data_IF_809552681391
#
_entry.id   IF_809552681391
#
_cell.length_a   1.000
_cell.length_b   1.000
_cell.length_c   1.000
_cell.angle_alpha   90.00
_cell.angle_beta   90.00
_cell.angle_gamma   90.00
#
_symmetry.space_group_name_H-M   'P 1'
#
loop_
_entity.id
_entity.type
_entity.pdbx_description
1 polymer ?
#
# COMPACT_ATOMS: atom_id res chain seq x y z
N UNK A 1 -30.42 -6.78 -7.82
CA UNK A 1 -29.64 -6.17 -6.12
C UNK A 1 -29.54 -7.34 -5.39
N UNK A 2 -28.57 -7.15 -4.63
CA UNK A 2 -28.64 -8.63 -3.69
C UNK A 2 -28.65 -8.02 -2.07
N UNK A 3 -29.21 -8.57 -1.31
CA UNK A 3 -30.10 -8.11 -0.08
C UNK A 3 -28.07 -7.36 0.66
N UNK A 4 -28.66 -6.41 1.20
CA UNK A 4 -27.52 -5.19 1.50
C UNK A 4 -26.93 -6.39 3.27
N UNK A 5 -27.66 -7.23 3.77
CA UNK A 5 -27.48 -7.66 4.87
C UNK A 5 -26.80 -9.26 4.88
N UNK A 6 -26.85 -9.65 3.42
CA UNK A 6 -26.51 -10.89 3.14
C UNK A 6 -24.51 -10.88 3.49
N UNK A 7 -23.91 -10.96 4.81
CA UNK A 7 -22.83 -10.98 5.22
C UNK A 7 -21.87 -11.73 4.67
N UNK A 8 -22.43 -13.01 4.39
CA UNK A 8 -21.60 -14.02 4.18
C UNK A 8 -21.35 -13.78 2.55
N UNK A 9 -22.34 -13.88 1.38
CA UNK A 9 -21.65 -13.26 0.33
C UNK A 9 -20.64 -11.88 0.35
N UNK A 10 -20.71 -11.15 1.05
CA UNK A 10 -20.17 -9.88 1.10
C UNK A 10 -18.71 -10.65 1.46
N UNK A 11 -18.38 -11.46 2.23
CA UNK A 11 -17.01 -11.69 2.83
C UNK A 11 -16.73 -12.88 1.81
N UNK A 12 -17.40 -13.32 1.13
CA UNK A 12 -17.31 -14.49 -0.48
C UNK A 12 -16.77 -13.42 -1.40
N UNK A 13 -17.18 -12.38 -1.78
CA UNK A 13 -16.39 -11.40 -2.83
C UNK A 13 -15.43 -10.29 -2.30
N UNK A 14 -14.94 -10.51 -1.12
CA UNK A 14 -14.38 -9.50 -0.43
C UNK A 14 -12.51 -10.05 -0.03
N UNK A 15 -11.55 -9.60 -0.83
CA UNK A 15 -10.13 -9.98 -0.18
C UNK A 15 -10.06 -8.88 0.75
N UNK A 16 -9.25 -8.96 2.11
CA UNK A 16 -8.67 -7.95 2.71
C UNK A 16 -7.01 -8.01 2.95
N UNK A 17 -6.47 -7.38 3.07
CA UNK A 17 -4.93 -7.64 3.42
C UNK A 17 -4.80 -6.08 4.68
N UNK A 18 -4.41 -6.46 5.82
CA UNK A 18 -4.51 -5.26 7.18
C UNK A 18 -2.95 -5.09 7.05
N UNK A 19 -2.85 -4.06 7.88
CA UNK A 19 -1.71 -3.10 8.01
C UNK A 19 -0.57 -3.86 8.50
N UNK A 20 -0.65 -5.07 9.46
CA UNK A 20 -0.15 -6.03 10.21
C UNK A 20 0.04 -7.33 8.94
N UNK A 21 1.07 -8.20 8.41
CA UNK A 21 1.31 -9.42 8.43
C UNK A 21 0.68 -10.97 9.08
N UNK A 22 -0.36 -11.28 8.84
CA UNK A 22 -1.19 -12.15 9.38
C UNK A 22 -0.71 -13.62 8.33
N UNK A 23 0.80 -13.74 9.22
CA UNK A 23 1.49 -14.63 8.31
C UNK A 23 1.70 -15.97 9.27
N UNK A 24 1.71 -17.37 9.22
CA UNK A 24 2.36 -18.12 9.95
C UNK A 24 3.38 -18.25 9.62
N UNK A 25 4.54 -18.39 10.72
CA UNK A 25 5.82 -18.40 10.18
C UNK A 25 6.71 -19.69 9.99
N UNK A 26 6.10 -20.87 10.32
CA UNK A 26 6.19 -22.16 10.00
C UNK A 26 5.71 -22.69 8.74
N UNK A 27 4.95 -21.69 7.98
CA UNK A 27 4.11 -22.13 6.48
C UNK A 27 5.11 -21.41 5.78
N UNK A 28 5.18 -22.65 4.17
CA UNK A 28 5.78 -21.47 2.98
C UNK A 28 4.26 -20.36 2.66
N UNK A 29 5.07 -19.75 1.68
CA UNK A 29 4.29 -18.72 0.74
C UNK A 29 3.16 -19.88 -0.39
N UNK A 30 3.29 -20.78 -0.56
CA UNK A 30 2.72 -21.68 -1.12
C UNK A 30 1.73 -22.55 -0.37
N UNK A 31 1.57 -23.43 0.71
CA UNK A 31 0.63 -23.72 1.73
C UNK A 31 -0.21 -22.22 2.56
N UNK A 32 0.56 -21.43 2.17
CA UNK A 32 -0.81 -20.16 2.55
C UNK A 32 -1.53 -19.91 1.80
N UNK A 33 -0.78 -19.95 0.26
CA UNK A 33 -2.13 -19.84 -0.63
C UNK A 33 -3.05 -20.66 -0.86
N UNK A 34 -2.16 -22.09 -1.11
CA UNK A 34 -3.12 -23.38 -0.33
C UNK A 34 -4.53 -23.27 0.02
N UNK A 35 -3.60 -22.97 1.56
CA UNK A 35 -5.03 -22.30 2.63
C UNK A 35 -5.80 -21.79 2.40
N UNK A 36 -5.22 -20.75 2.39
CA UNK A 36 -5.98 -19.27 1.89
C UNK A 36 -7.52 -19.51 0.68
N UNK A 37 -7.13 -20.29 -0.54
CA UNK A 37 -7.71 -20.91 -1.30
C UNK A 37 -9.06 -21.74 -1.15
N UNK A 38 -8.30 -22.71 -0.53
CA UNK A 38 -9.14 -23.86 0.37
C UNK A 38 -10.36 -23.01 1.09
N UNK A 39 -9.82 -22.08 1.98
CA UNK A 39 -11.12 -21.55 2.92
C UNK A 39 -11.82 -20.73 1.80
N UNK A 40 -11.50 -19.82 0.77
CA UNK A 40 -12.53 -19.39 -0.05
C UNK A 40 -13.40 -20.24 -0.75
N UNK A 41 -12.81 -21.50 -0.99
CA UNK A 41 -13.76 -22.15 -1.61
C UNK A 41 -13.61 -22.56 -2.77
N UNK A 42 -12.21 -22.06 -3.41
CA UNK A 42 -11.81 -22.55 -5.00
C UNK A 42 -12.10 -23.67 -5.07
N UNK A 43 -12.41 -24.41 -6.32
CA UNK A 43 -12.32 -25.69 -6.74
C UNK A 43 -11.04 -26.61 -6.20
N UNK A 44 -11.33 -27.63 -5.58
CA UNK A 44 -9.87 -28.63 -5.54
C UNK A 44 -8.64 -28.79 -6.48
N UNK A 45 -9.36 -28.76 -7.70
CA UNK A 45 -8.95 -29.32 -9.24
C UNK A 45 -8.20 -27.95 -9.75
N UNK A 46 -8.45 -26.33 -9.07
CA UNK A 46 -8.21 -25.37 -9.92
C UNK A 46 -7.40 -24.78 -8.47
N UNK A 47 -7.05 -25.44 -7.06
CA UNK A 47 -6.36 -24.75 -6.33
C UNK A 47 -4.47 -24.39 -6.87
N UNK A 48 -3.87 -25.51 -7.20
CA UNK A 48 -2.64 -25.35 -7.67
C UNK A 48 -2.63 -24.45 -8.90
N UNK A 49 -3.39 -24.26 -9.96
CA UNK A 49 -3.15 -23.42 -10.71
C UNK A 49 -3.31 -21.91 -10.43
N UNK A 50 -4.54 -21.56 -9.51
CA UNK A 50 -4.55 -20.42 -8.96
C UNK A 50 -3.56 -19.72 -8.06
N UNK A 51 -3.11 -20.56 -7.42
CA UNK A 51 -1.66 -20.52 -6.19
C UNK A 51 -0.19 -20.55 -7.04
N UNK A 52 -0.37 -21.69 -8.23
CA UNK A 52 0.94 -20.95 -8.81
C UNK A 52 1.15 -19.36 -9.95
N UNK A 53 -0.36 -19.44 -10.59
CA UNK A 53 -0.55 -17.95 -10.80
C UNK A 53 -0.52 -16.54 -10.11
N UNK A 54 -0.98 -16.89 -8.66
CA UNK A 54 -0.71 -15.50 -7.39
C UNK A 54 0.64 -15.82 -7.48
N UNK A 55 1.47 -16.80 -7.13
CA UNK A 55 3.17 -16.88 -6.97
C UNK A 55 4.05 -16.22 -7.76
N UNK A 56 3.32 -16.30 -9.02
CA UNK A 56 4.31 -15.43 -10.14
C UNK A 56 3.80 -14.45 -10.19
N UNK A 57 2.48 -13.76 -10.22
CA UNK A 57 2.30 -12.31 -10.10
C UNK A 57 2.94 -11.50 -9.29
N UNK A 58 2.95 -11.95 -7.82
CA UNK A 58 3.41 -11.45 -6.22
C UNK A 58 5.05 -11.74 -6.47
N UNK A 59 5.69 -11.78 -7.75
CA UNK A 59 7.02 -12.25 -7.75
C UNK A 59 7.77 -13.29 -6.09
N UNK A 60 7.11 -14.19 -5.84
CA UNK A 60 7.77 -15.12 -4.94
C UNK A 60 8.08 -16.52 -5.02
N UNK A 61 8.08 -16.69 -6.78
CA UNK A 61 8.46 -18.27 -7.04
C UNK A 61 9.33 -18.59 -6.33
N UNK A 62 10.61 -18.21 -6.78
CA UNK A 62 11.86 -18.78 -6.23
C UNK A 62 12.10 -18.90 -4.74
N UNK A 63 10.37 -18.33 -3.60
CA UNK A 63 10.64 -18.34 -2.17
C UNK A 63 9.40 -19.13 -2.00
N UNK A 64 9.09 -19.91 -2.59
CA UNK A 64 7.79 -20.77 -2.87
C UNK A 64 7.58 -21.65 -1.47
N UNK A 65 8.58 -22.14 -1.91
CA UNK A 65 8.57 -23.23 -0.43
C UNK A 65 9.90 -23.31 0.67
N UNK A 66 10.16 -21.91 0.96
CA UNK A 66 10.69 -21.28 1.83
C UNK A 66 9.84 -21.24 3.06
N UNK A 67 10.19 -21.34 4.13
CA UNK A 67 9.54 -20.75 5.62
C UNK A 67 9.28 -19.19 5.35
N UNK A 68 7.78 -18.55 5.87
CA UNK A 68 7.65 -17.77 6.07
C UNK A 68 8.49 -16.88 7.22
N UNK A 69 8.88 -17.30 8.19
CA UNK A 69 9.78 -16.88 9.19
C UNK A 69 11.29 -16.14 8.01
N UNK A 70 11.77 -16.96 7.65
CA UNK A 70 13.09 -16.02 6.89
C UNK A 70 12.91 -15.40 5.86
N UNK A 71 11.72 -14.82 5.43
CA UNK A 71 11.35 -13.77 4.23
C UNK A 71 11.32 -12.61 4.94
N UNK A 72 11.82 -11.67 4.11
CA UNK A 72 12.00 -10.51 4.53
C UNK A 72 10.66 -9.79 4.45
N UNK A 73 10.72 -7.95 5.39
CA UNK A 73 9.39 -7.45 5.22
C UNK A 73 8.83 -7.49 4.19
N UNK A 74 9.26 -6.55 2.87
CA UNK A 74 9.00 -6.79 1.55
C UNK A 74 8.15 -7.92 1.45
N UNK A 75 8.67 -9.28 1.12
CA UNK A 75 8.10 -10.49 0.66
C UNK A 75 6.82 -11.05 1.33
N UNK A 76 7.11 -10.53 2.92
CA UNK A 76 5.97 -11.06 3.28
C UNK A 76 5.18 -10.04 3.25
N UNK A 77 5.35 -8.76 3.20
CA UNK A 77 3.87 -7.90 2.33
C UNK A 77 3.44 -8.41 1.11
N UNK A 78 4.33 -8.71 0.17
CA UNK A 78 3.69 -9.10 -0.98
C UNK A 78 2.91 -10.52 -0.89
N UNK A 79 3.52 -11.34 0.14
CA UNK A 79 2.43 -12.32 0.31
C UNK A 79 1.32 -12.38 1.03
N UNK A 80 1.12 -11.12 1.96
CA UNK A 80 -0.27 -10.82 2.33
C UNK A 80 -0.65 -10.36 1.30
N UNK A 81 -0.46 -9.45 0.30
CA UNK A 81 -1.32 -9.14 -0.74
C UNK A 81 -1.82 -10.46 -1.86
N UNK A 82 -1.12 -11.33 -1.80
CA UNK A 82 -1.21 -12.41 -2.62
C UNK A 82 -2.66 -13.43 -1.98
N UNK A 83 -2.13 -13.30 -0.70
CA UNK A 83 -3.64 -13.91 0.14
C UNK A 83 -4.87 -12.97 -0.25
N UNK A 84 -5.09 -11.69 -0.19
CA UNK A 84 -5.99 -10.66 -0.36
C UNK A 84 -6.42 -11.10 -1.76
N UNK A 85 -5.99 -11.28 -2.75
CA UNK A 85 -6.14 -11.27 -4.22
C UNK A 85 -6.33 -12.69 -4.76
N UNK A 86 -6.04 -13.83 -3.84
CA UNK A 86 -5.97 -15.52 -4.18
C UNK A 86 -7.90 -15.31 -4.53
N UNK A 87 -8.39 -16.01 -5.09
CA UNK A 87 -9.77 -16.52 -6.11
C UNK A 87 -10.87 -15.15 -6.47
N UNK A 88 -9.92 -14.26 -7.11
CA UNK A 88 -10.52 -13.19 -7.41
C UNK A 88 -11.44 -12.84 -7.41
N UNK A 89 -11.30 -11.66 -5.61
CA UNK A 89 -12.76 -11.18 -5.26
C UNK A 89 -13.05 -9.65 -5.91
N UNK A 90 -14.48 -9.52 -5.81
CA UNK A 90 -14.71 -8.68 -6.89
C UNK A 90 -14.45 -7.20 -5.66
N UNK A 91 -14.02 -7.15 -5.10
CA UNK A 91 -13.79 -6.27 -3.48
C UNK A 91 -12.61 -6.18 -3.13
N UNK A 92 -11.19 -5.69 -2.79
CA UNK A 92 -10.20 -5.68 -1.98
C UNK A 92 -9.92 -4.68 -0.96
N UNK A 93 -9.82 -4.91 0.16
CA UNK A 93 -9.67 -3.99 0.93
C UNK A 93 -8.28 -3.81 1.48
N UNK A 94 -7.33 -2.97 0.93
CA UNK A 94 -5.74 -3.18 1.47
C UNK A 94 -5.64 -1.41 2.51
N UNK A 95 -5.29 -2.05 3.30
CA UNK A 95 -4.42 -0.80 4.38
C UNK A 95 -3.03 -1.09 4.61
N UNK A 96 -2.87 0.41 4.30
CA UNK A 96 -1.87 0.70 3.52
C UNK A 96 -0.56 -0.39 3.14
N UNK A 97 -0.75 -0.93 2.11
CA UNK A 97 -0.26 -2.10 1.42
C UNK A 97 1.18 -2.12 1.11
N UNK A 98 1.93 -0.66 1.28
CA UNK A 98 3.27 -0.30 0.78
C UNK A 98 3.84 -0.02 2.23
N UNK A 99 3.80 0.27 2.99
CA UNK A 99 4.09 0.32 4.16
C UNK A 99 5.20 -0.31 4.46
N UNK A 100 6.96 0.20 4.73
CA UNK A 100 7.82 -0.60 5.56
C UNK A 100 8.35 -1.31 4.64
N UNK A 101 8.13 -1.11 2.95
CA UNK A 101 8.28 -1.55 1.60
C UNK A 101 9.44 -1.16 1.43
N UNK A 102 10.62 -1.64 0.85
CA UNK A 102 11.66 -1.15 -0.36
C UNK A 102 11.31 -0.49 -1.31
N UNK A 103 11.85 0.38 -2.08
CA UNK A 103 11.03 1.28 -3.19
C UNK A 103 11.25 0.39 -4.42
N UNK A 104 12.11 -0.70 -4.70
CA UNK A 104 11.75 -1.51 -6.13
C UNK A 104 10.55 -2.66 -5.52
N UNK A 105 10.52 -3.33 -4.57
CA UNK A 105 9.07 -4.10 -4.30
C UNK A 105 7.92 -3.69 -4.33
N UNK A 106 8.01 -1.69 -4.12
CA UNK A 106 6.94 -1.13 -3.82
C UNK A 106 6.43 -1.11 -5.02
N UNK A 107 7.32 -1.03 -6.52
CA UNK A 107 6.61 -1.01 -7.61
C UNK A 107 6.58 -1.62 -8.22
N UNK A 108 6.99 -2.96 -8.13
CA UNK A 108 6.50 -4.19 -8.36
C UNK A 108 4.82 -4.78 -7.80
N UNK A 109 4.98 -4.23 -6.46
CA UNK A 109 3.40 -4.57 -6.17
C UNK A 109 2.44 -3.47 -6.51
N UNK A 110 2.64 -2.11 -6.96
CA UNK A 110 1.52 -1.36 -7.84
C UNK A 110 1.66 -1.93 -9.27
N UNK A 111 2.06 -2.62 -9.72
CA UNK A 111 2.14 -3.26 -11.28
C UNK A 111 1.24 -4.54 -10.98
N UNK A 112 0.80 -5.15 -9.66
CA UNK A 112 0.32 -5.83 -9.85
C UNK A 112 -1.01 -5.50 -9.26
N UNK A 113 -0.82 -4.67 -8.52
CA UNK A 113 -2.88 -3.77 -8.67
C UNK A 113 -3.09 -3.50 -9.32
N UNK A 114 -2.44 -2.61 -10.37
CA UNK A 114 -2.54 -2.42 -12.00
C UNK A 114 -3.28 -2.95 -12.49
N UNK A 115 -2.84 -4.10 -12.68
CA UNK A 115 -2.79 -5.13 -13.56
C UNK A 115 -4.08 -6.21 -13.08
N UNK A 116 -4.44 -6.20 -12.04
CA UNK A 116 -5.76 -6.73 -11.28
C UNK A 116 -6.54 -5.92 -11.31
N UNK A 117 -6.63 -4.66 -11.35
CA UNK A 117 -7.61 -3.37 -11.98
C UNK A 117 -9.33 -4.05 -12.23
N UNK A 118 -9.19 -4.35 -13.10
CA UNK A 118 -9.95 -4.70 -14.14
C UNK A 118 -11.12 -5.87 -13.35
N UNK A 119 -12.36 -5.18 -13.38
CA UNK A 119 -13.38 -6.15 -13.25
C UNK A 119 -14.13 -6.01 -11.42
N UNK A 120 -13.01 -5.35 -10.90
CA UNK A 120 -12.68 -5.41 -9.67
C UNK A 120 -13.19 -4.01 -8.93
N UNK A 121 -13.50 -3.71 -8.02
CA UNK A 121 -13.15 -2.27 -7.03
C UNK A 121 -11.90 -2.61 -5.91
N UNK A 122 -10.69 -2.37 -5.57
CA UNK A 122 -9.81 -1.88 -4.92
C UNK A 122 -9.65 -0.53 -4.05
N UNK A 123 -10.02 -0.89 -3.04
CA UNK A 123 -10.20 0.35 -1.74
C UNK A 123 -8.63 -0.08 -1.26
N UNK A 124 -7.93 1.14 -1.02
CA UNK A 124 -6.39 1.36 -0.58
C UNK A 124 -6.31 2.55 0.09
N UNK A 125 -5.97 2.37 1.67
CA UNK A 125 -5.45 3.43 2.52
C UNK A 125 -4.16 3.74 2.02
N UNK A 126 -3.55 4.70 2.52
CA UNK A 126 -1.97 5.20 2.07
C UNK A 126 -1.90 6.49 2.61
N UNK A 127 -0.62 6.77 3.03
CA UNK A 127 0.20 7.84 3.62
C UNK A 127 0.99 8.27 2.72
N UNK A 128 0.87 7.54 1.82
CA UNK A 128 2.09 8.33 0.47
C UNK A 128 1.39 8.21 -0.69
N UNK A 129 1.23 9.78 -1.15
CA UNK A 129 0.43 10.27 -2.40
C UNK A 129 1.02 10.09 -3.16
N UNK A 130 1.85 9.52 -3.80
CA UNK A 130 2.35 9.03 -4.84
C UNK A 130 1.87 8.05 -5.37
N UNK A 131 1.20 6.80 -4.31
CA UNK A 131 0.96 6.01 -4.03
C UNK A 131 -0.61 6.06 -5.02
N UNK A 132 -1.04 7.10 -4.34
CA UNK A 132 -2.72 7.37 -4.23
C UNK A 132 -2.89 7.99 -5.98
N UNK A 133 -2.01 8.67 -6.25
CA UNK A 133 -2.21 9.12 -7.40
C UNK A 133 -1.51 8.43 -8.62
N UNK A 134 -0.64 7.23 -8.55
CA UNK A 134 -0.16 6.37 -9.47
C UNK A 134 -1.86 5.29 -9.76
N UNK A 135 -2.36 4.49 -8.49
CA UNK A 135 -2.76 3.58 -8.36
C UNK A 135 -4.61 3.56 -7.84
N UNK A 136 -4.83 4.78 -7.54
CA UNK A 136 -6.42 4.95 -7.75
C UNK A 136 -7.41 6.02 -8.64
N UNK A 137 -8.40 5.99 -9.11
CA UNK A 137 -9.15 6.67 -10.12
C UNK A 137 -9.71 7.74 -9.37
N UNK A 138 -9.72 7.82 -8.29
CA UNK A 138 -10.73 8.65 -7.35
C UNK A 138 -9.94 8.28 -5.97
N UNK A 139 -9.86 9.46 -5.22
CA UNK A 139 -8.83 9.94 -4.06
C UNK A 139 -9.82 10.59 -2.87
N UNK A 140 -9.76 9.84 -1.57
CA UNK A 140 -10.77 10.52 -0.69
C UNK A 140 -9.42 11.10 0.61
N UNK A 141 -9.44 12.51 0.74
CA UNK A 141 -9.20 12.83 1.86
C UNK A 141 -9.61 12.76 3.38
N UNK A 142 -9.07 11.91 4.36
CA UNK A 142 -10.16 12.15 5.73
C UNK A 142 -9.19 12.74 6.67
N UNK A 143 -9.98 13.86 7.16
CA UNK A 143 -9.17 14.50 8.31
C UNK A 143 -10.41 14.89 9.74
N UNK A 144 -9.67 14.20 10.84
CA UNK A 144 -11.10 14.50 11.98
C UNK A 144 -12.13 13.72 12.25
N UNK A 145 -11.72 12.18 11.44
CA UNK A 145 -13.07 11.66 11.12
C UNK A 145 -13.64 11.79 10.16
N UNK A 146 -13.72 12.73 9.44
CA UNK A 146 -14.74 13.75 8.51
C UNK A 146 -13.67 13.64 6.85
N UNK A 147 -14.48 12.94 6.37
CA UNK A 147 -14.10 13.25 4.63
C UNK A 147 -13.93 14.67 3.82
N UNK A 148 -12.73 14.99 3.76
CA UNK A 148 -12.46 16.88 3.41
C UNK A 148 -12.85 16.91 2.00
N UNK A 149 -12.23 15.82 0.97
CA UNK A 149 -12.14 16.04 0.27
C UNK A 149 -12.37 15.09 -1.00
N UNK A 150 -12.68 14.74 -2.05
CA UNK A 150 -12.80 13.39 -2.96
C UNK A 150 -12.92 13.87 -4.41
N UNK A 151 -12.45 13.08 -4.87
CA UNK A 151 -11.75 13.44 -6.49
C UNK A 151 -10.58 12.78 -7.22
N UNK A 152 -10.49 12.55 -8.55
CA UNK A 152 -9.40 12.14 -9.29
C UNK A 152 -8.59 13.17 -8.95
N UNK A 153 -6.84 13.12 -8.99
CA UNK A 153 -5.74 13.97 -8.76
C UNK A 153 -6.43 15.25 -9.33
N UNK A 154 -6.46 15.41 -10.85
CA UNK A 154 -6.44 16.54 -11.50
C UNK A 154 -7.40 17.30 -10.93
N UNK A 155 -8.75 16.46 -10.34
CA UNK A 155 -9.72 17.46 -10.30
C UNK A 155 -9.13 18.41 -8.68
N UNK A 156 -8.68 17.20 -7.59
CA UNK A 156 -8.27 17.92 -6.08
C UNK A 156 -6.92 18.90 -6.23
N UNK A 157 -5.72 18.72 -6.99
CA UNK A 157 -5.12 19.43 -7.71
C UNK A 157 -5.30 21.18 -8.19
N UNK A 158 -6.46 20.81 -8.88
CA UNK A 158 -7.16 22.10 -9.81
C UNK A 158 -7.91 22.93 -8.58
N UNK A 159 -8.64 22.15 -8.18
CA UNK A 159 -9.74 22.46 -6.43
C UNK A 159 -9.01 23.34 -5.65
N UNK A 160 -8.29 22.70 -4.98
CA UNK A 160 -7.12 23.11 -3.83
C UNK A 160 -5.99 23.66 -4.05
N UNK A 161 -5.69 24.38 -5.57
CA UNK A 161 -4.58 24.75 -5.61
C UNK A 161 -3.20 24.47 -5.48
N UNK A 162 -2.18 23.95 -6.25
CA UNK A 162 -1.50 25.72 -6.65
C UNK A 162 -0.50 26.21 -8.27
N UNK A 163 -1.96 25.39 -9.02
CA UNK A 163 -1.08 25.78 -10.50
C UNK A 163 0.37 25.36 -10.67
N UNK A 164 1.07 25.98 -11.08
CA UNK A 164 2.71 25.86 -11.27
C UNK A 164 3.60 26.20 -10.66
N UNK A 165 4.90 25.81 -10.01
CA UNK A 165 5.73 26.30 -9.56
C UNK A 165 6.42 26.54 -10.55
N UNK A 166 7.18 27.99 -10.44
CA UNK A 166 8.32 28.76 -11.02
C UNK A 166 9.03 28.78 -10.36
N UNK A 167 10.19 28.17 -11.03
CA UNK A 167 11.58 28.25 -9.97
C UNK A 167 12.31 29.14 -10.54
N UNK A 168 13.38 29.66 -10.41
CA UNK A 168 14.43 30.23 -11.01
C UNK A 168 15.96 30.43 -10.15
N UNK A 169 16.61 30.02 -10.59
CA UNK A 169 18.04 30.17 -10.26
C UNK A 169 18.86 31.39 -10.66
N UNK A 170 19.44 31.55 -9.65
CA UNK A 170 19.99 33.33 -9.27
C UNK A 170 21.45 33.38 -9.30
N UNK A 171 21.87 33.53 -10.35
CA UNK A 171 23.63 34.13 -9.76
C UNK A 171 23.67 35.50 -10.05
N UNK A 172 24.82 36.13 -8.94
CA UNK A 172 25.43 36.98 -8.89
C UNK A 172 24.80 38.61 -8.08
N UNK A 173 24.47 39.82 -8.47
CA UNK A 173 23.66 40.55 -7.93
C UNK A 173 22.07 40.86 -8.84
N UNK A 174 21.67 39.50 -8.17
CA UNK A 174 20.20 39.46 -8.52
C UNK A 174 19.24 40.58 -8.48
N UNK A 175 18.21 41.00 -9.16
CA UNK A 175 17.02 41.98 -8.93
C UNK A 175 15.70 41.35 -8.75
N UNK A 176 15.15 41.13 -7.51
CA UNK A 176 14.11 40.46 -7.18
C UNK A 176 13.16 41.10 -7.29
N UNK A 177 13.41 42.58 -7.14
CA UNK A 177 11.90 43.43 -7.59
C UNK A 177 11.61 43.29 -9.24
N UNK A 178 12.77 43.34 -9.97
CA UNK A 178 12.92 43.38 -11.40
C UNK A 178 12.22 42.00 -11.99
N UNK A 179 12.72 41.12 -11.63
CA UNK A 179 12.31 39.83 -12.02
C UNK A 179 10.37 39.87 -11.05
N UNK A 180 10.33 40.01 -10.07
CA UNK A 180 8.70 40.18 -9.66
C UNK A 180 8.06 40.97 -10.91
N UNK A 181 8.55 41.74 -10.89
CA UNK A 181 7.85 43.22 -11.98
C UNK A 181 7.26 42.07 -13.56
N UNK A 182 8.61 41.12 -14.19
CA UNK A 182 8.66 40.81 -15.38
C UNK A 182 7.49 39.68 -15.16
N UNK A 183 7.33 39.00 -14.10
CA UNK A 183 6.49 37.70 -13.83
C UNK A 183 5.08 37.94 -13.29
N UNK A 184 4.76 39.53 -13.32
CA UNK A 184 3.81 39.69 -12.86
C UNK A 184 2.82 40.71 -14.18
N UNK A 185 3.76 41.15 -15.22
CA UNK A 185 3.63 41.66 -16.14
C UNK A 185 3.18 40.26 -17.15
N UNK A 186 3.48 39.68 -16.94
CA UNK A 186 3.05 38.14 -17.90
C UNK A 186 2.32 37.75 -17.42
N UNK A 187 2.18 37.17 -15.86
CA UNK A 187 1.10 36.96 -15.49
C UNK A 187 0.42 37.60 -13.97
N UNK A 188 -0.72 38.35 -14.48
CA UNK A 188 -1.26 39.15 -12.73
C UNK A 188 -1.22 38.94 -11.95
N UNK A 189 -1.70 37.44 -11.44
CA UNK A 189 -2.41 36.69 -10.77
C UNK A 189 -1.10 35.36 -10.03
N UNK A 190 0.48 35.90 -10.50
CA UNK A 190 1.35 35.33 -10.22
C UNK A 190 1.72 35.42 -8.38
N UNK A 191 1.71 34.52 -7.42
CA UNK A 191 1.88 34.90 -6.22
C UNK A 191 3.64 34.42 -6.07
N UNK A 192 4.37 35.16 -5.42
CA UNK A 192 5.60 35.45 -5.07
C UNK A 192 5.63 34.18 -3.97
N UNK A 193 6.11 32.87 -3.80
CA UNK A 193 5.99 31.84 -2.92
C UNK A 193 6.69 31.80 -2.21
N UNK A 194 8.54 31.46 -2.32
CA UNK A 194 9.89 31.87 -1.31
C UNK A 194 10.91 31.94 -2.34
N UNK A 195 11.90 32.35 -1.22
CA UNK A 195 12.95 32.71 -1.93
C UNK A 195 13.99 31.51 -0.66
N UNK A 196 14.59 31.32 -1.01
CA UNK A 196 15.93 30.10 -0.59
C UNK A 196 16.87 29.87 -1.20
N UNK A 197 18.20 30.65 -0.69
CA UNK A 197 19.01 31.39 -1.29
C UNK A 197 19.23 31.68 -2.19
N UNK A 198 19.59 31.08 -3.64
CA UNK A 198 19.91 31.46 -4.81
C UNK A 198 18.67 31.15 -5.59
N UNK A 199 17.45 30.50 -5.05
CA UNK A 199 15.90 29.89 -5.67
C UNK A 199 15.24 30.80 -5.59
N UNK A 200 14.41 31.51 -6.61
CA UNK A 200 13.13 32.33 -6.34
C UNK A 200 11.96 31.60 -6.87
N UNK A 201 10.63 31.38 -5.98
CA UNK A 201 9.83 30.79 -6.37
C UNK A 201 8.47 31.61 -6.32
N UNK A 202 7.93 31.11 -7.89
CA UNK A 202 6.11 31.83 -7.84
C UNK A 202 5.53 30.34 -7.96
N UNK A 203 4.33 30.59 -7.42
CA UNK A 203 3.36 29.98 -7.70
C UNK A 203 1.87 30.71 -8.84
N UNK A 204 1.87 30.13 -10.20
CA UNK A 204 1.61 30.80 -11.37
C UNK A 204 0.24 29.61 -11.51
N UNK A 205 -0.92 30.85 -11.43
CA UNK A 205 -2.23 30.05 -11.60
C UNK A 205 -2.62 29.22 -13.08
N UNK A 206 -2.68 28.16 -12.73
CA UNK A 206 -3.20 27.08 -13.57
C UNK A 206 -4.56 27.82 -14.47
N UNK A 207 -5.47 29.07 -14.65
CA UNK A 207 -6.18 30.00 -15.63
C UNK A 207 -5.24 30.39 -16.53
N UNK A 208 -3.98 30.45 -15.84
CA UNK A 208 -3.16 31.78 -16.87
C UNK A 208 -1.97 30.52 -18.17
N UNK A 209 -2.42 29.85 -18.07
CA UNK A 209 -1.51 28.72 -18.74
C UNK A 209 -1.55 29.50 -20.19
N UNK A 210 -2.22 29.74 -20.68
CA UNK A 210 -1.71 30.90 -21.79
C UNK A 210 -1.29 32.02 -22.04
N UNK A 211 -0.51 32.25 -21.14
CA UNK A 211 0.49 33.66 -21.20
C UNK A 211 1.92 33.01 -20.57
N UNK A 212 1.84 31.71 -20.17
CA UNK A 212 3.27 31.21 -20.21
C UNK A 212 4.43 30.72 -20.92
N UNK A 213 3.98 30.55 -22.61
CA UNK A 213 4.71 30.88 -23.29
C UNK A 213 5.46 32.16 -23.69
N UNK A 214 4.57 32.96 -23.64
CA UNK A 214 5.34 34.78 -23.04
C UNK A 214 6.27 34.64 -22.27
N UNK A 215 5.83 34.44 -21.35
CA UNK A 215 6.85 34.55 -19.69
C UNK A 215 8.36 33.90 -19.96
N UNK A 216 8.21 32.45 -20.46
CA UNK A 216 9.35 31.85 -20.69
C UNK A 216 10.32 32.24 -21.55
N UNK A 217 9.41 32.75 -22.48
CA UNK A 217 10.42 33.49 -23.88
C UNK A 217 10.78 34.60 -23.32
N UNK A 218 10.93 34.89 -22.54
CA UNK A 218 11.41 36.64 -21.43
C UNK A 218 11.96 36.57 -20.82
N UNK A 219 11.66 35.13 -19.91
CA UNK A 219 12.86 34.78 -19.13
C UNK A 219 13.83 34.16 -19.48
N UNK A 220 13.97 33.51 -21.00
CA UNK A 220 14.79 33.22 -21.97
C UNK A 220 15.63 34.39 -22.46
N UNK A 221 15.03 35.26 -22.91
CA UNK A 221 15.79 36.53 -23.75
C UNK A 221 16.80 37.19 -22.20
N UNK A 222 16.20 36.87 -21.35
CA UNK A 222 17.21 37.74 -20.12
C UNK A 222 18.38 36.38 -19.89
N UNK A 223 18.25 35.24 -19.33
CA UNK A 223 19.42 34.31 -19.72
C UNK A 223 20.32 34.26 -20.30
N UNK A 224 19.64 34.51 -22.32
CA UNK A 224 20.67 34.72 -23.16
C UNK A 224 21.47 35.84 -23.25
N UNK A 225 20.83 37.29 -22.38
CA UNK A 225 21.63 38.07 -22.67
C UNK A 225 22.90 38.59 -21.66
N UNK A 226 23.85 38.64 -22.57
CA UNK A 226 25.11 38.60 -21.50
C UNK A 226 25.39 39.78 -20.75
N UNK A 227 24.70 40.07 -20.46
CA UNK A 227 24.26 41.69 -19.43
C UNK A 227 23.98 40.97 -18.35
N UNK A 228 22.94 40.30 -18.23
CA UNK A 228 22.25 39.24 -17.50
C UNK A 228 21.48 40.37 -16.09
N UNK A 229 20.63 41.73 -16.89
CA UNK A 229 20.39 42.64 -15.84
C UNK A 229 19.65 42.09 -14.68
N UNK A 230 19.08 40.69 -14.41
CA UNK A 230 18.25 40.83 -13.81
C UNK A 230 18.65 39.43 -12.70
N UNK A 231 20.25 38.89 -13.35
CA UNK A 231 20.82 37.78 -12.85
C UNK A 231 20.41 36.39 -12.98
N UNK A 232 19.13 36.06 -13.49
CA UNK A 232 18.97 34.56 -13.70
C UNK A 232 19.67 33.59 -14.51
N UNK A 233 20.23 32.52 -14.13
CA UNK A 233 20.97 31.55 -14.75
C UNK A 233 19.80 30.92 -15.39
N UNK A 234 19.06 29.75 -14.93
CA UNK A 234 18.20 29.17 -15.38
C UNK A 234 16.91 29.04 -14.28
N UNK A 235 15.54 28.30 -15.13
CA UNK A 235 14.10 27.93 -14.44
C UNK A 235 14.06 26.51 -14.83
N UNK A 236 13.16 26.63 -13.93
CA UNK A 236 12.00 25.17 -13.89
C UNK A 236 10.60 25.39 -13.86
N UNK A 237 10.00 24.62 -14.57
CA UNK A 237 8.39 25.10 -13.88
C UNK A 237 8.04 23.40 -13.24
N UNK A 238 7.33 23.32 -12.38
CA UNK A 238 6.58 21.92 -11.90
C UNK A 238 5.45 22.66 -11.14
N UNK A 239 4.23 21.19 -11.73
CA UNK A 239 2.90 21.10 -11.14
C UNK A 239 3.09 20.78 -9.60
N UNK A 240 2.17 21.45 -9.29
CA UNK A 240 1.76 21.36 -7.95
C UNK A 240 1.18 19.23 -7.43
N UNK A 241 1.72 19.14 -6.88
CA UNK A 241 1.50 17.07 -6.31
C UNK A 241 -0.07 17.11 -5.13
N UNK A 242 -0.22 16.07 -5.03
CA UNK A 242 -1.27 15.85 -4.15
C UNK A 242 -0.65 15.44 -2.71
N UNK A 243 0.47 15.93 -2.06
CA UNK A 243 1.13 16.45 -0.68
C UNK A 243 0.73 17.73 -0.47
N UNK A 244 1.45 19.14 -1.69
CA UNK A 244 0.99 20.20 -1.25
C UNK A 244 -0.85 20.40 -1.54
N UNK A 245 -1.71 19.44 -2.11
CA UNK A 245 -2.68 19.77 -1.97
C UNK A 245 -3.10 19.35 -0.47
N UNK A 246 -2.57 17.96 0.34
CA UNK A 246 -3.17 17.66 1.50
C UNK A 246 -2.53 18.58 2.60
N UNK A 247 -1.46 19.59 2.64
CA UNK A 247 -0.48 20.40 3.04
C UNK A 247 -1.51 21.36 3.29
N UNK A 248 -1.89 21.82 1.98
CA UNK A 248 -2.94 23.10 2.07
C UNK A 248 -4.38 22.97 2.65
N UNK A 249 -4.93 21.95 2.68
CA UNK A 249 -6.24 20.97 3.79
C UNK A 249 -5.88 21.28 5.28
N UNK A 250 -4.53 20.76 5.45
CA UNK A 250 -4.41 21.08 6.77
C UNK A 250 -4.02 22.25 7.16
N UNK A 251 -3.36 23.07 6.73
CA UNK A 251 -3.39 24.59 6.99
C UNK A 251 -4.68 25.88 7.16
N UNK A 252 -5.88 25.16 6.19
CA UNK A 252 -6.83 25.64 6.05
C UNK A 252 -7.38 25.18 7.69
N UNK A 253 -7.30 23.95 8.38
CA UNK A 253 -7.85 23.60 9.65
C UNK A 253 -7.50 24.25 10.85
N UNK A 254 -5.41 24.41 10.90
CA UNK A 254 -5.40 25.30 11.43
C UNK A 254 -5.67 26.51 12.09
N UNK A 255 -5.80 27.17 10.59
CA UNK A 255 -6.55 28.90 10.72
C UNK A 255 -7.50 28.54 12.22
N UNK A 256 -8.54 28.31 12.55
CA UNK A 256 -9.51 28.03 13.01
C UNK A 256 -9.09 27.22 14.56
N UNK A 257 -7.99 27.33 14.86
CA UNK A 257 -7.25 27.05 16.51
C UNK A 257 -5.80 27.43 16.46
N UNK A 258 -5.42 28.57 16.76
CA UNK A 258 -4.57 28.86 17.44
C UNK A 258 -3.69 28.38 18.47
N UNK A 259 -3.07 27.57 18.94
CA UNK A 259 -2.27 27.09 20.10
C UNK A 259 -0.74 27.59 19.73
N UNK A 260 -0.10 27.34 20.94
CA UNK A 260 1.64 27.44 20.45
C UNK A 260 2.42 26.62 20.59
N UNK A 261 1.40 25.45 20.42
CA UNK A 261 2.13 23.57 19.95
C UNK A 261 1.69 23.82 18.26
N UNK A 262 1.24 24.64 17.68
CA UNK A 262 1.06 24.53 15.90
C UNK A 262 2.56 25.31 15.50
N UNK A 263 3.42 26.20 15.82
CA UNK A 263 4.26 27.23 15.65
C UNK A 263 5.22 25.95 15.35
N UNK A 264 5.86 25.29 15.99
CA UNK A 264 7.09 24.13 16.17
C UNK A 264 6.40 23.24 15.07
N UNK A 265 5.48 23.02 15.23
CA UNK A 265 4.67 21.81 13.83
C UNK A 265 4.61 22.64 12.10
N UNK A 266 4.69 24.43 12.23
CA UNK A 266 4.93 24.76 11.61
C UNK A 266 5.89 25.08 10.55
N UNK A 267 7.01 25.36 11.45
CA UNK A 267 8.51 24.74 11.90
C UNK A 267 8.92 23.97 10.66
N UNK A 268 8.78 22.29 11.05
CA UNK A 268 8.75 21.52 11.05
C UNK A 268 8.41 21.18 9.51
N UNK A 269 6.92 21.42 9.45
CA UNK A 269 6.28 21.21 8.02
C UNK A 269 7.27 22.23 6.75
N UNK A 270 7.38 23.35 6.86
CA UNK A 270 7.94 24.06 6.26
C UNK A 270 9.38 23.12 5.96
N UNK A 271 10.18 22.69 6.92
CA UNK A 271 11.73 22.27 6.67
C UNK A 271 11.02 20.79 5.38
N UNK A 272 9.66 20.63 5.99
CA UNK A 272 9.72 18.77 4.77
C UNK A 272 9.35 19.33 3.42
N UNK A 273 8.72 20.40 3.56
CA UNK A 273 7.87 21.26 2.21
C UNK A 273 9.03 21.46 1.38
N UNK A 274 10.14 22.15 2.37
CA UNK A 274 11.34 22.33 1.74
C UNK A 274 12.31 21.23 1.01
N UNK A 275 12.25 19.91 1.98
CA UNK A 275 12.96 18.41 1.77
C UNK A 275 11.97 18.06 0.33
N UNK A 276 10.90 18.36 0.17
CA UNK A 276 9.97 17.48 -1.18
C UNK A 276 10.57 18.18 -2.27
N UNK A 277 10.05 19.94 -2.11
CA UNK A 277 10.53 20.76 -3.39
C UNK A 277 12.11 20.37 -3.96
N UNK A 278 12.70 19.93 -3.21
CA UNK A 278 14.07 19.38 -3.55
C UNK A 278 14.68 18.44 -3.95
N UNK A 279 13.54 17.20 -3.53
CA UNK A 279 13.76 16.11 -3.83
C UNK A 279 12.66 15.83 -5.22
N UNK A 280 11.52 16.77 -5.91
CA UNK A 280 11.04 16.62 -6.79
C UNK A 280 11.78 17.26 -7.86
N UNK A 281 12.95 17.55 -8.42
CA UNK A 281 14.04 17.93 -9.31
C UNK A 281 15.01 17.22 -9.38
N UNK A 282 14.97 15.66 -8.30
CA UNK A 282 15.66 14.45 -8.81
C UNK A 282 14.53 13.35 -9.43
N UNK A 283 12.97 13.76 -9.01
CA UNK A 283 12.14 12.84 -9.85
C UNK A 283 11.37 13.20 -11.06
N UNK A 284 11.65 14.13 -11.53
CA UNK A 284 11.49 15.03 -13.02
C UNK A 284 12.10 14.44 -13.95
N UNK A 285 13.16 13.83 -14.06
CA UNK A 285 13.78 13.03 -14.89
C UNK A 285 13.67 12.08 -15.24
N UNK A 286 12.77 11.09 -14.53
CA UNK A 286 11.74 10.26 -14.86
C UNK A 286 10.71 10.03 -14.74
N UNK A 287 9.38 10.74 -14.94
CA UNK A 287 8.60 11.41 -15.65
C UNK A 287 8.54 11.56 -16.96
N UNK A 288 9.58 12.18 -17.20
CA UNK A 288 9.80 12.23 -18.96
C UNK A 288 10.24 11.18 -19.82
N UNK A 289 10.68 9.95 -19.20
CA UNK A 289 10.67 8.32 -20.05
C UNK A 289 9.85 7.89 -19.90
N UNK A 290 8.61 7.96 -19.18
CA UNK A 290 7.15 7.10 -18.92
C UNK A 290 6.62 8.18 -19.68
N UNK A 291 6.51 9.77 -20.35
CA UNK A 291 5.47 10.16 -21.30
C UNK A 291 6.16 10.26 -22.84
N UNK A 292 7.17 9.56 -22.72
CA UNK A 292 7.81 8.66 -24.08
C UNK A 292 7.18 7.68 -24.56
N UNK A 293 6.88 6.46 -23.42
CA UNK A 293 6.61 5.63 -23.61
C UNK A 293 4.84 5.67 -23.84
N UNK A 294 4.33 6.43 -23.30
CA UNK A 294 2.77 6.39 -23.50
C UNK A 294 2.57 7.01 -24.86
N UNK A 295 3.29 8.39 -25.15
CA UNK A 295 3.09 8.83 -26.30
C UNK A 295 2.91 8.48 -27.53
N UNK A 296 4.04 7.03 -27.72
CA UNK A 296 4.56 6.46 -28.05
C UNK A 296 3.05 5.24 -28.45
N UNK A 297 2.42 4.90 -27.74
CA UNK A 297 1.29 4.67 -27.64
C UNK A 297 -0.27 4.99 -28.04
N UNK A 298 -0.31 6.07 -27.82
CA UNK A 298 -0.93 7.07 -28.54
C UNK A 298 -0.98 7.07 -30.15
N UNK A 299 0.26 7.15 -30.77
CA UNK A 299 0.33 7.41 -32.11
C UNK A 299 -0.08 6.17 -33.29
N UNK A 300 0.26 5.11 -32.16
CA UNK A 300 -0.57 4.02 -33.64
C UNK A 300 -2.12 3.74 -33.27
N UNK A 301 -2.69 4.63 -32.23
CA UNK A 301 -4.50 4.81 -32.30
C UNK A 301 -4.82 5.49 -33.04
N UNK A 302 -4.00 6.36 -33.65
CA UNK A 302 -4.79 7.82 -34.60
C UNK A 302 -4.35 7.06 -36.28
N UNK A 303 -3.72 5.72 -36.69
CA UNK A 303 -3.67 5.23 -37.87
C UNK A 303 -5.06 4.47 -38.38
N UNK A 304 -6.14 4.44 -37.56
CA UNK A 304 -7.32 3.64 -38.24
C UNK A 304 -7.97 4.60 -37.75
N UNK A 305 -8.69 5.22 -38.58
CA UNK A 305 -10.41 5.77 -39.38
C UNK A 305 -11.22 4.56 -40.01
N UNK A 306 -11.92 4.67 -39.53
CA UNK A 306 -13.68 5.17 -39.58
C UNK A 306 -14.68 4.41 -38.93
N UNK A 307 -15.82 5.02 -38.62
CA UNK A 307 -16.72 5.65 -37.67
C UNK A 307 -17.98 4.71 -38.31
N UNK A 308 -18.77 3.73 -37.61
CA UNK A 308 -19.90 2.90 -37.37
C UNK A 308 -20.53 2.58 -35.77
N UNK A 309 -21.22 3.17 -35.97
CA UNK A 309 -22.29 2.98 -34.58
C UNK A 309 -22.84 2.57 -34.64
N UNK A 310 -22.27 1.62 -33.36
CA UNK A 310 -23.35 0.08 -32.98
C UNK A 310 -23.07 0.30 -31.42
N UNK A 311 -24.18 0.82 -30.97
CA UNK A 311 -25.36 0.66 -29.11
C UNK A 311 -24.74 -0.99 -29.17
N UNK A 312 -23.76 -1.32 -28.56
CA UNK A 312 -23.72 -2.55 -27.89
C UNK A 312 -23.31 -2.09 -26.99
N UNK A 313 -23.84 -2.94 -25.33
CA UNK A 313 -23.36 -3.03 -24.19
C UNK A 313 -21.76 -3.97 -23.90
N UNK A 314 -20.95 -3.04 -24.01
CA UNK A 314 -19.66 -2.86 -23.71
C UNK A 314 -19.37 -4.74 -23.33
N UNK A 315 -18.98 -5.95 -24.09
CA UNK A 315 -18.54 -7.33 -23.40
C UNK A 315 -17.19 -6.83 -22.75
N UNK A 316 -17.61 -6.68 -21.43
CA UNK A 316 -15.93 -7.09 -20.77
C UNK A 316 -15.40 -8.30 -21.18
N UNK A 317 -13.74 -7.78 -21.75
CA UNK A 317 -13.14 -9.09 -21.56
C UNK A 317 -13.48 -10.41 -20.46
N UNK A 318 -14.00 -11.54 -21.45
CA UNK A 318 -14.12 -12.59 -20.58
C UNK A 318 -13.19 -12.68 -19.61
N UNK A 319 -13.65 -12.22 -18.30
CA UNK A 319 -12.66 -13.34 -17.16
C UNK A 319 -13.69 -14.06 -16.71
N UNK A 320 -14.14 -15.16 -16.68
CA UNK A 320 -15.11 -15.99 -15.83
C UNK A 320 -14.69 -16.31 -14.92
N UNK A 321 -15.21 -15.24 -13.64
CA UNK A 321 -15.65 -15.15 -12.50
C UNK A 321 -15.11 -16.73 -11.31
N UNK A 322 -13.80 -16.69 -10.98
CA UNK A 322 -14.13 -18.23 -10.48
C UNK A 322 -14.80 -18.32 -9.38
N UNK A 323 -16.04 -19.12 -9.93
CA UNK A 323 -17.53 -19.13 -8.80
C UNK A 323 -16.77 -20.02 -7.35
N UNK A 324 -16.50 -19.12 -6.33
CA UNK A 324 -15.71 -19.36 -5.01
C UNK A 324 -17.18 -19.95 -4.22
N UNK A 325 -17.17 -21.18 -4.02
CA UNK A 325 -18.22 -21.95 -2.71
C UNK A 325 -17.65 -22.32 -1.56
N UNK A 326 -17.37 -21.61 -0.55
CA UNK A 326 -16.74 -21.86 0.37
C UNK A 326 -17.70 -23.47 1.14
N UNK A 327 -17.01 -24.53 1.37
CA UNK A 327 -17.56 -25.85 1.72
C UNK A 327 -17.22 -25.90 3.26
N UNK A 328 -18.06 -26.09 3.61
CA UNK A 328 -17.72 -26.36 5.53
C UNK A 328 -16.47 -27.48 5.64
N UNK A 329 -16.71 -28.79 4.62
CA UNK A 329 -15.79 -29.51 4.97
C UNK A 329 -14.56 -29.24 4.42
N UNK A 330 -14.39 -28.41 3.01
CA UNK A 330 -13.51 -28.37 2.95
C UNK A 330 -12.35 -27.08 3.56
N UNK A 331 -12.70 -26.56 4.33
CA UNK A 331 -12.53 -25.20 5.06
C UNK A 331 -11.63 -26.13 6.49
N UNK A 332 -12.78 -27.44 6.89
CA UNK A 332 -12.20 -27.90 7.84
C UNK A 332 -11.09 -29.04 7.68
N UNK A 333 -11.38 -29.19 6.31
CA UNK A 333 -10.06 -30.09 5.91
C UNK A 333 -8.60 -29.27 5.81
N UNK A 334 -8.67 -27.81 5.26
CA UNK A 334 -7.87 -27.18 5.13
C UNK A 334 -7.47 -26.64 6.76
N UNK A 335 -8.35 -26.45 7.83
CA UNK A 335 -7.62 -26.11 9.41
C UNK A 335 -6.75 -27.68 9.24
N UNK A 336 -7.99 -28.93 9.47
CA UNK A 336 -6.87 -29.68 9.54
C UNK A 336 -6.10 -30.33 9.45
N UNK A 337 -5.34 -29.93 7.83
CA UNK A 337 -4.09 -30.34 7.30
C UNK A 337 -3.50 -28.89 8.40
N UNK A 338 -3.53 -27.69 7.94
CA UNK A 338 -2.81 -27.23 8.83
C UNK A 338 -2.23 -27.20 10.30
N UNK A 339 -3.50 -27.48 10.85
CA UNK A 339 -3.03 -28.27 12.55
C UNK A 339 -1.74 -29.49 12.25
N UNK A 340 -1.98 -30.28 11.30
CA UNK A 340 -0.96 -31.45 11.34
C UNK A 340 0.43 -30.96 10.99
N UNK A 341 0.24 -29.64 10.17
CA UNK A 341 1.47 -29.25 9.00
C UNK A 341 2.26 -28.68 10.16
N UNK A 342 1.51 -27.55 11.40
CA UNK A 342 2.23 -27.27 12.28
C UNK A 342 2.65 -28.18 13.50
N UNK A 343 2.18 -29.42 13.66
CA UNK A 343 2.61 -29.82 14.70
C UNK A 343 3.64 -30.84 14.28
N UNK A 344 3.43 -31.23 12.61
CA UNK A 344 5.20 -31.76 12.16
C UNK A 344 6.36 -30.93 12.28
N UNK A 345 6.02 -29.59 12.35
CA UNK A 345 7.23 -28.81 11.74
C UNK A 345 7.63 -28.28 13.76
N UNK A 346 7.02 -28.51 14.44
CA UNK A 346 7.08 -27.97 15.71
C UNK A 346 7.17 -28.88 16.88
N UNK A 347 7.89 -30.28 16.55
CA UNK A 347 8.36 -31.27 17.44
C UNK A 347 8.18 -30.47 19.62
N UNK A 348 8.58 -29.42 19.25
CA UNK A 348 8.98 -29.32 20.61
C UNK A 348 7.51 -28.63 21.22
N UNK A 349 6.27 -28.23 20.84
CA UNK A 349 5.64 -28.11 21.16
C UNK A 349 4.57 -28.79 21.07
N UNK A 350 4.43 -30.24 19.77
CA UNK A 350 4.28 -31.75 20.25
C UNK A 350 4.93 -32.65 21.26
N UNK A 351 5.66 -32.46 21.90
CA UNK A 351 6.39 -32.99 22.98
C UNK A 351 5.44 -32.85 24.23
N UNK A 352 5.59 -31.14 24.39
CA UNK A 352 5.07 -30.55 25.27
C UNK A 352 3.00 -30.73 25.63
N UNK A 353 2.73 -30.78 24.24
CA UNK A 353 1.27 -30.79 24.38
C UNK A 353 1.02 -32.33 24.77
N UNK A 354 1.51 -33.15 24.12
CA UNK A 354 1.36 -34.97 23.85
C UNK A 354 1.61 -35.21 25.25
N UNK A 355 3.36 -35.37 24.97
CA UNK A 355 4.23 -36.64 25.80
C UNK A 355 4.04 -35.68 27.10
N UNK A 356 4.26 -34.53 27.55
CA UNK A 356 4.63 -33.64 28.76
C UNK A 356 3.07 -34.38 29.78
N UNK A 357 1.97 -34.33 29.20
CA UNK A 357 0.43 -34.68 29.99
C UNK A 357 0.90 -35.62 30.25
N UNK A 358 0.58 -36.86 29.43
CA UNK A 358 1.09 -37.86 29.74
C UNK A 358 2.26 -38.69 30.56
N UNK A 359 3.14 -38.35 30.31
CA UNK A 359 4.33 -38.22 31.42
C UNK A 359 4.37 -38.15 32.77
N UNK A 360 3.17 -36.96 32.72
CA UNK A 360 2.60 -36.33 34.60
C UNK A 360 1.45 -37.32 34.82
N UNK A 361 0.61 -37.88 33.96
CA UNK A 361 -0.54 -38.93 34.15
C UNK A 361 0.49 -39.84 34.59
N UNK A 362 0.90 -40.58 34.03
CA UNK A 362 2.17 -41.96 34.40
C UNK A 362 2.49 -41.73 35.94
N UNK A 363 3.54 -40.76 35.34
CA UNK A 363 4.25 -40.51 37.03
C UNK A 363 2.70 -40.45 38.42
N UNK A 364 1.84 -39.66 37.95
CA UNK A 364 0.70 -39.40 38.87
C UNK A 364 0.28 -40.96 39.54
N UNK A 365 0.17 -41.59 38.14
CA UNK A 365 -0.57 -43.04 38.36
C UNK A 365 0.33 -44.17 39.60
N UNK A 366 1.88 -43.59 39.16
CA UNK A 366 3.23 -44.44 39.70
C UNK A 366 3.15 -44.03 41.18
N UNK A 367 3.16 -42.72 41.43
CA UNK A 367 3.01 -42.12 43.15
C UNK A 367 1.76 -42.95 43.49
N UNK A 368 0.48 -42.94 43.00
CA UNK A 368 -0.71 -43.15 43.81
C UNK A 368 -0.49 -44.70 43.82
N UNK A 369 0.04 -45.37 43.16
CA UNK A 369 0.91 -47.11 43.09
C UNK A 369 1.60 -47.35 44.57
N UNK A 370 2.43 -46.43 44.19
CA UNK A 370 3.51 -46.68 45.76
C UNK A 370 2.76 -46.36 47.13
N UNK A 371 1.84 -44.89 47.06
CA UNK A 371 1.46 -44.77 48.00
C UNK A 371 0.49 -45.99 48.81
N UNK A 372 0.04 -46.70 47.69
CA UNK A 372 -1.26 -47.96 47.81
C UNK A 372 -0.05 -49.13 48.28
N UNK A 373 1.04 -49.13 48.06
CA UNK A 373 1.49 -49.79 48.49
C UNK A 373 2.35 -50.27 49.97
N UNK A 374 2.56 -48.82 50.06
CA UNK A 374 3.23 -48.26 51.27
C UNK A 374 2.16 -48.83 52.45
N UNK A 375 1.00 -48.20 52.17
CA UNK A 375 -0.66 -49.11 53.21
C UNK A 375 -0.63 -50.78 53.26
N UNK A 376 -0.34 -51.34 52.51
CA UNK A 376 -0.27 -52.66 52.23
C UNK A 376 1.02 -53.38 52.97
N UNK A 377 1.66 -52.69 53.13
CA UNK A 377 3.15 -52.81 53.39
C UNK A 377 2.85 -52.72 55.04
N UNK A 378 2.18 -51.65 55.11
CA UNK A 378 2.29 -51.10 56.72
C UNK A 378 0.74 -52.05 57.07
N UNK A 379 0.09 -52.61 56.55
CA UNK A 379 -1.11 -53.25 56.94
C UNK A 379 -0.35 -55.02 57.46
N UNK A 380 0.20 -54.77 56.05
CA UNK A 380 1.18 -56.73 56.63
C UNK A 380 2.12 -56.72 57.25
N UNK A 381 3.07 -55.71 58.03
CA UNK A 381 3.97 -55.85 59.05
C UNK A 381 3.06 -55.65 60.35
N UNK A 382 2.00 -54.34 60.42
CA UNK A 382 1.36 -54.96 61.67
C UNK A 382 0.46 -56.45 61.74
N UNK A 383 -0.06 -56.89 60.80
CA UNK A 383 -0.97 -58.09 60.83
C UNK A 383 0.62 -59.09 61.18
N UNK A 384 1.85 -58.96 60.85
CA UNK A 384 2.78 -59.65 60.65
C UNK A 384 3.36 -59.90 62.34
N UNK A 385 3.13 -58.41 63.15
CA UNK A 385 3.86 -58.51 64.38
C UNK A 385 2.50 -59.23 65.45
N UNK A 386 1.08 -58.73 64.84
CA UNK A 386 0.27 -59.41 65.75
C UNK A 386 0.17 -61.01 65.79
N UNK A 387 0.63 -61.78 64.30
CA UNK A 387 0.97 -63.03 64.88
C UNK A 387 2.33 -63.97 65.29
N UNK A 388 3.00 -62.80 65.59
CA UNK A 388 3.96 -63.19 66.53
C UNK A 388 4.33 -63.48 68.18
N UNK A 389 3.21 -62.50 68.86
CA UNK A 389 2.38 -61.59 69.72
C UNK A 389 1.36 -62.40 70.47
N UNK A 390 0.70 -63.68 69.62
CA UNK A 390 -0.44 -64.55 70.33
C UNK A 390 0.52 -65.61 70.46
#
# INVERSE_FOLDING_TARGET
>A
FRDPNDMDAIRRMTGVCPQHDILFDNLSPREHLEFFAAVKGIHPSLIEFEVMKTLRDIDLTDKANSSSKHLSGGQKRKLSIGIAIIGDPKIVILDEPTAGVDPYSRRHMWSVLQNKRHGRVILLTTHFMDEADILADRKAVVSKGNIRCCGSSLFLKNKFGIGYHLTLVLEGHSKENAINKLVITHVPKAEKARRHGRELSFILPHNAVSNFASLFSAIEQEINNKSSKLGISSYGVSMTTLEEVFLHLERDEETEEDTVDNLSKKIVRNRALSRSLSLQNKSTSYQSLQNESNNALIQDAKAAGDFETCESPIKGIGLDSIECHPNWFQTLIALLRLRILRLRRDIKKLYVMIFLPLGLAVLGLFVNSMETGKLLLLTSINFMVFVYFV
#
